data_IF_638813623874
#
_entry.id   IF_638813623874
#
_cell.length_a   1.000
_cell.length_b   1.000
_cell.length_c   1.000
_cell.angle_alpha   90.00
_cell.angle_beta   90.00
_cell.angle_gamma   90.00
#
_symmetry.space_group_name_H-M   'P 1'
#
loop_
_entity.id
_entity.type
_entity.pdbx_description
1 polymer ?
#
# COMPACT_ATOMS: atom_id res chain seq x y z
N UNK A 1 16.92 -16.92 -8.18
CA UNK A 1 15.26 -16.43 -7.55
C UNK A 1 15.59 -16.12 -6.04
N UNK A 2 15.96 -16.79 -5.24
CA UNK A 2 15.26 -16.61 -3.89
C UNK A 2 15.68 -14.84 -3.36
N UNK A 3 16.79 -14.85 -4.17
CA UNK A 3 17.70 -13.04 -3.75
C UNK A 3 16.70 -12.07 -4.18
N UNK A 4 16.17 -12.21 -5.36
CA UNK A 4 15.22 -11.07 -6.21
C UNK A 4 14.10 -10.77 -5.45
N UNK A 5 13.88 -11.48 -4.21
CA UNK A 5 13.12 -10.19 -3.93
C UNK A 5 11.21 -10.74 -4.24
N UNK A 6 11.41 -11.40 -5.41
CA UNK A 6 10.36 -11.61 -5.94
C UNK A 6 9.06 -12.86 -5.32
N UNK A 7 7.46 -12.42 -4.91
CA UNK A 7 6.82 -13.05 -4.40
C UNK A 7 6.79 -14.33 -4.71
N UNK A 8 6.54 -15.33 -3.64
CA UNK A 8 6.46 -16.58 -4.11
C UNK A 8 5.17 -17.31 -4.90
N UNK A 9 4.06 -16.40 -4.92
CA UNK A 9 2.86 -15.77 -5.70
C UNK A 9 3.41 -16.24 -7.37
N UNK A 10 4.49 -14.84 -7.53
CA UNK A 10 5.10 -14.10 -8.43
C UNK A 10 5.82 -15.86 -8.90
N UNK A 11 6.70 -16.21 -8.24
CA UNK A 11 7.53 -17.07 -9.10
C UNK A 11 6.57 -17.96 -9.60
N UNK A 12 5.49 -18.57 -8.85
CA UNK A 12 4.18 -19.32 -9.81
C UNK A 12 3.90 -18.94 -11.07
N UNK A 13 3.40 -17.67 -10.64
CA UNK A 13 3.17 -17.58 -11.88
C UNK A 13 4.09 -17.20 -13.16
N UNK A 14 5.11 -16.95 -12.83
CA UNK A 14 6.19 -16.54 -13.86
C UNK A 14 6.69 -18.00 -14.42
N UNK A 15 6.67 -18.99 -13.41
CA UNK A 15 6.62 -20.69 -14.38
C UNK A 15 5.53 -21.06 -15.11
N UNK A 16 4.14 -21.16 -14.73
CA UNK A 16 3.17 -21.70 -15.65
C UNK A 16 3.00 -20.55 -16.71
N UNK A 17 2.97 -19.27 -16.70
CA UNK A 17 3.30 -18.26 -17.57
C UNK A 17 4.49 -18.29 -18.83
N UNK A 18 5.22 -18.92 -18.03
CA UNK A 18 6.98 -18.85 -19.16
C UNK A 18 6.88 -17.88 -19.09
N UNK A 19 7.09 -16.84 -18.21
CA UNK A 19 7.45 -15.53 -18.50
C UNK A 19 8.76 -15.37 -17.99
N UNK A 20 9.61 -16.46 -17.81
CA UNK A 20 11.21 -15.89 -17.77
C UNK A 20 11.92 -16.48 -18.54
N UNK A 21 12.65 -15.50 -19.63
CA UNK A 21 13.68 -15.72 -20.72
C UNK A 21 15.17 -15.91 -20.29
N UNK A 22 16.07 -16.64 -20.98
CA UNK A 22 17.47 -16.92 -20.96
C UNK A 22 17.76 -16.87 -22.63
N UNK A 23 17.99 -15.99 -22.76
CA UNK A 23 18.47 -15.29 -24.13
C UNK A 23 17.24 -15.77 -25.26
N UNK A 24 16.31 -15.33 -25.04
CA UNK A 24 15.26 -14.84 -25.63
C UNK A 24 14.08 -16.27 -25.54
N UNK A 25 14.69 -16.79 -24.88
CA UNK A 25 14.01 -19.12 -25.44
C UNK A 25 13.41 -18.73 -23.61
N UNK A 26 12.86 -19.78 -23.30
CA UNK A 26 12.17 -19.60 -22.30
C UNK A 26 12.69 -21.31 -21.91
N UNK A 27 13.30 -21.11 -20.25
CA UNK A 27 14.11 -22.62 -19.77
C UNK A 27 13.54 -22.67 -18.48
N UNK A 28 13.32 -24.31 -17.91
CA UNK A 28 12.71 -24.28 -16.92
C UNK A 28 13.60 -23.67 -15.55
N UNK A 29 12.97 -23.30 -14.51
CA UNK A 29 13.37 -22.14 -13.24
C UNK A 29 14.52 -23.06 -12.38
N UNK A 30 15.09 -24.33 -12.47
CA UNK A 30 15.90 -25.04 -12.49
C UNK A 30 17.24 -25.02 -13.32
N UNK A 31 17.25 -24.26 -14.60
CA UNK A 31 18.12 -24.33 -15.31
C UNK A 31 18.94 -23.67 -15.01
N UNK A 32 20.38 -24.17 -14.93
CA UNK A 32 21.68 -23.47 -14.84
C UNK A 32 22.11 -22.64 -15.81
N UNK A 33 21.39 -21.02 -15.34
CA UNK A 33 22.69 -19.94 -16.04
C UNK A 33 24.15 -19.95 -16.14
N UNK A 34 24.49 -19.49 -16.95
CA UNK A 34 26.49 -19.49 -16.97
C UNK A 34 25.99 -17.64 -17.18
N UNK A 35 27.61 -16.91 -16.97
CA UNK A 35 28.00 -15.46 -16.98
C UNK A 35 27.91 -15.45 -18.21
N UNK A 36 27.30 -14.16 -18.40
CA UNK A 36 26.50 -13.49 -19.78
C UNK A 36 25.31 -13.73 -20.38
N UNK A 37 25.04 -14.68 -19.96
CA UNK A 37 23.31 -15.17 -20.31
C UNK A 37 22.46 -13.65 -19.73
N UNK A 38 21.50 -13.38 -21.04
CA UNK A 38 20.59 -12.38 -20.52
C UNK A 38 19.38 -13.16 -20.08
N UNK A 39 18.83 -12.34 -18.73
CA UNK A 39 17.57 -13.21 -18.20
C UNK A 39 17.00 -12.41 -18.00
N UNK A 40 15.54 -12.20 -19.07
CA UNK A 40 14.39 -11.54 -19.32
C UNK A 40 13.60 -12.02 -17.79
N UNK A 41 13.09 -11.07 -17.21
CA UNK A 41 11.64 -11.55 -16.09
C UNK A 41 10.82 -10.56 -16.89
N UNK A 42 9.20 -11.36 -17.31
CA UNK A 42 8.04 -10.47 -17.66
C UNK A 42 7.08 -10.75 -16.53
N UNK A 43 6.89 -9.45 -15.52
CA UNK A 43 6.19 -9.08 -14.46
C UNK A 43 5.13 -8.77 -14.84
N UNK A 44 4.12 -9.17 -16.60
CA UNK A 44 2.86 -8.74 -16.53
C UNK A 44 1.41 -9.49 -16.03
N UNK A 45 1.63 -10.42 -15.03
CA UNK A 45 0.73 -11.55 -14.85
C UNK A 45 -0.56 -10.19 -14.17
N UNK A 46 -1.79 -9.99 -14.50
CA UNK A 46 -2.31 -9.36 -13.79
C UNK A 46 -3.89 -10.25 -13.40
N UNK A 47 -4.06 -10.24 -11.87
CA UNK A 47 -4.92 -11.27 -11.66
C UNK A 47 -6.50 -10.50 -12.12
N UNK A 48 -6.81 -11.39 -12.38
CA UNK A 48 -8.57 -11.66 -13.38
C UNK A 48 -9.56 -11.02 -12.25
N UNK A 49 -9.35 -10.30 -10.73
CA UNK A 49 -9.77 -9.99 -10.12
C UNK A 49 -8.97 -8.59 -9.64
N UNK A 50 -8.34 -7.85 -10.12
CA UNK A 50 -8.35 -6.52 -10.20
C UNK A 50 -9.08 -5.39 -10.29
N UNK A 51 -9.55 -4.97 -9.36
CA UNK A 51 -10.49 -3.44 -9.10
C UNK A 51 -9.77 -3.04 -10.18
N UNK A 52 -10.74 -2.69 -11.08
CA UNK A 52 -10.42 -1.46 -12.17
C UNK A 52 -11.13 0.09 -11.30
N UNK A 53 -10.00 0.89 -11.63
CA UNK A 53 -10.21 2.40 -11.17
C UNK A 53 -10.18 2.97 -12.37
N UNK A 54 -11.93 3.51 -12.11
CA UNK A 54 -12.24 4.09 -13.79
C UNK A 54 -11.62 6.21 -13.51
N UNK A 55 -10.99 6.34 -14.78
CA UNK A 55 -11.09 8.32 -14.49
C UNK A 55 -11.53 8.74 -14.00
N UNK A 56 -11.58 9.58 -12.22
CA UNK A 56 -12.27 10.68 -12.16
C UNK A 56 -12.32 11.94 -13.28
N UNK A 57 -11.78 11.98 -13.91
CA UNK A 57 -10.88 13.55 -14.69
C UNK A 57 -10.23 14.21 -13.57
N UNK A 58 -9.94 14.26 -12.48
CA UNK A 58 -9.48 14.74 -11.59
C UNK A 58 -7.50 14.52 -11.16
N UNK A 59 -6.93 15.32 -11.25
CA UNK A 59 -5.18 15.37 -11.00
C UNK A 59 -4.89 15.33 -9.64
N UNK A 60 -3.93 14.22 -9.36
CA UNK A 60 -3.78 14.21 -7.60
C UNK A 60 -3.06 14.91 -7.60
N UNK A 61 -2.61 15.75 -6.06
CA UNK A 61 -1.21 15.94 -5.79
C UNK A 61 -0.04 14.91 -5.83
N UNK A 62 0.96 15.46 -7.07
CA UNK A 62 2.03 14.70 -6.87
C UNK A 62 2.78 14.87 -6.25
N UNK A 63 3.75 14.09 -4.89
CA UNK A 63 4.87 14.41 -4.20
C UNK A 63 6.13 13.79 -5.00
N UNK A 64 5.99 12.53 -5.49
CA UNK A 64 6.92 11.82 -5.84
C UNK A 64 6.50 10.63 -7.45
N UNK A 65 7.47 10.32 -7.88
CA UNK A 65 7.48 10.02 -8.83
C UNK A 65 8.63 8.92 -9.45
N UNK A 66 8.18 7.57 -9.77
CA UNK A 66 9.22 6.90 -10.26
C UNK A 66 8.53 5.74 -11.26
N UNK A 67 9.55 4.96 -12.06
CA UNK A 67 9.12 4.13 -12.90
C UNK A 67 7.88 3.18 -12.40
N UNK A 68 7.97 2.71 -10.92
CA UNK A 68 7.49 1.67 -10.11
C UNK A 68 6.25 1.96 -9.34
N UNK A 69 6.23 3.41 -8.96
CA UNK A 69 5.61 3.88 -7.74
C UNK A 69 5.31 5.49 -8.12
N UNK A 70 4.13 5.95 -7.62
CA UNK A 70 3.11 7.02 -7.02
C UNK A 70 3.52 7.39 -5.59
N UNK A 71 3.84 8.17 -5.33
CA UNK A 71 3.64 8.93 -4.11
C UNK A 71 2.45 10.46 -4.33
N UNK A 72 0.75 10.24 -3.95
CA UNK A 72 0.29 11.54 -3.46
C UNK A 72 0.01 12.20 -2.58
N UNK A 73 0.18 14.01 -2.19
CA UNK A 73 -0.89 13.72 -0.97
C UNK A 73 -2.21 14.27 -1.05
N UNK A 74 -2.87 12.82 -0.42
CA UNK A 74 -4.48 12.64 -0.33
C UNK A 74 -4.79 13.60 0.40
N UNK A 75 -5.94 14.65 -0.38
CA UNK A 75 -6.71 15.42 0.94
C UNK A 75 -7.72 15.12 1.63
N UNK A 76 -7.91 15.31 2.33
CA UNK A 76 -8.92 14.62 4.02
C UNK A 76 -10.33 15.03 2.85
N UNK A 77 -11.11 14.47 3.55
CA UNK A 77 -12.48 13.99 2.87
C UNK A 77 -12.60 13.33 1.51
N UNK A 78 -10.98 12.82 1.03
CA UNK A 78 -11.25 12.14 -0.22
C UNK A 78 -10.84 10.80 -0.19
N UNK A 79 -11.81 9.47 -0.17
CA UNK A 79 -11.48 7.97 0.12
C UNK A 79 -10.12 7.55 -0.42
N UNK A 80 -9.81 6.48 -0.38
CA UNK A 80 -8.55 5.90 -0.81
C UNK A 80 -8.76 5.26 -2.66
N UNK A 81 -9.68 4.18 -2.32
CA UNK A 81 -10.54 3.67 -3.44
C UNK A 81 -11.67 3.37 -2.92
N UNK A 82 -12.92 3.05 -3.86
CA UNK A 82 -14.13 2.69 -4.06
C UNK A 82 -14.27 1.44 -3.18
N UNK A 83 -15.09 1.32 -2.63
CA UNK A 83 -15.99 0.26 -1.73
C UNK A 83 -17.20 0.02 -2.34
N UNK A 84 -17.85 0.59 -2.89
CA UNK A 84 -18.75 0.71 -4.11
C UNK A 84 -18.70 1.23 -5.41
N UNK A 85 -19.23 1.93 -5.47
CA UNK A 85 -19.31 2.71 -7.14
C UNK A 85 -18.98 4.34 -6.73
N UNK A 86 -17.80 4.39 -5.51
CA UNK A 86 -17.51 6.05 -6.14
C UNK A 86 -16.58 6.00 -7.14
N UNK A 87 -16.37 6.99 -8.08
CA UNK A 87 -15.37 7.31 -8.59
C UNK A 87 -14.29 8.53 -8.67
N UNK A 88 -14.58 9.12 -7.75
CA UNK A 88 -13.74 10.34 -6.95
C UNK A 88 -12.64 10.25 -5.63
N UNK A 89 -12.21 8.95 -6.10
CA UNK A 89 -11.18 8.39 -4.97
C UNK A 89 -10.20 8.67 -5.48
N UNK A 90 -9.15 9.16 -4.65
CA UNK A 90 -7.70 9.03 -4.94
C UNK A 90 -7.09 8.33 -5.87
N UNK A 91 -7.01 6.77 -5.91
CA UNK A 91 -7.17 5.89 -6.94
C UNK A 91 -7.37 6.36 -8.70
N UNK A 92 -8.71 6.22 -8.28
CA UNK A 92 -9.71 7.27 -9.67
C UNK A 92 -8.97 8.80 -9.93
N UNK A 93 -8.61 9.38 -9.26
CA UNK A 93 -7.49 10.68 -9.66
C UNK A 93 -6.18 10.24 -10.21
N UNK A 94 -5.76 8.68 -9.40
CA UNK A 94 -4.36 8.46 -9.85
C UNK A 94 -4.16 7.78 -11.58
N UNK A 95 -5.35 7.04 -11.44
CA UNK A 95 -6.10 6.73 -12.73
C UNK A 95 -6.30 7.75 -14.14
N UNK A 96 -6.69 9.00 -14.04
CA UNK A 96 -6.92 10.14 -14.81
C UNK A 96 -5.33 10.59 -15.03
N UNK A 97 -4.19 10.64 -14.13
CA UNK A 97 -2.99 10.42 -14.61
C UNK A 97 -2.36 9.84 -15.02
N UNK A 98 -2.66 8.47 -14.77
CA UNK A 98 -1.81 7.64 -15.07
C UNK A 98 -1.99 7.06 -16.58
N UNK A 99 -3.46 7.02 -16.93
CA UNK A 99 -3.99 6.69 -18.17
C UNK A 99 -4.20 5.38 -18.46
N UNK A 100 -4.10 4.63 -16.84
CA UNK A 100 -4.60 3.23 -16.06
C UNK A 100 -4.71 3.35 -15.41
N UNK A 101 -5.37 2.04 -14.70
CA UNK A 101 -5.50 1.87 -13.20
C UNK A 101 -4.68 1.28 -12.40
N UNK A 102 -4.44 2.28 -11.46
CA UNK A 102 -2.90 1.95 -10.39
C UNK A 102 -3.59 0.56 -9.35
N UNK A 103 -2.44 0.24 -8.75
CA UNK A 103 -2.57 -0.59 -8.09
C UNK A 103 -1.99 -0.39 -6.48
N UNK A 104 -3.36 -0.75 -5.07
CA UNK A 104 -3.13 0.11 -4.04
C UNK A 104 -2.50 -0.82 -3.10
N UNK A 105 -1.74 -0.08 -2.68
CA UNK A 105 -0.47 -0.94 -1.75
C UNK A 105 -0.83 -0.26 0.12
N UNK A 106 -1.37 0.65 0.14
CA UNK A 106 -1.94 0.90 1.52
C UNK A 106 -2.99 1.73 1.22
N UNK A 107 -4.09 2.01 2.68
CA UNK A 107 -5.09 3.35 2.46
C UNK A 107 -4.72 4.23 3.66
N UNK A 108 -5.25 5.51 3.49
CA UNK A 108 -5.38 6.13 4.06
C UNK A 108 -7.00 6.57 4.46
N UNK A 109 -7.66 6.23 5.91
CA UNK A 109 -8.46 6.97 5.76
C UNK A 109 -9.69 8.58 4.92
N UNK A 110 -10.83 8.38 4.96
CA UNK A 110 -11.10 9.58 4.50
C UNK A 110 -11.17 10.71 5.01
N UNK A 111 -11.07 11.19 5.74
CA UNK A 111 -10.56 12.17 6.56
C UNK A 111 -9.09 12.51 6.92
N UNK A 112 -8.55 11.37 6.77
CA UNK A 112 -6.65 11.35 7.08
C UNK A 112 -6.35 11.98 5.68
N UNK A 113 -5.52 13.31 5.63
CA UNK A 113 -4.85 13.87 4.88
C UNK A 113 -3.29 13.09 4.81
N UNK A 114 -2.71 13.10 3.83
CA UNK A 114 -1.14 13.11 3.54
C UNK A 114 -0.82 11.95 2.93
N UNK A 115 0.58 11.48 3.13
CA UNK A 115 1.11 10.97 1.82
C UNK A 115 0.74 9.20 1.62
N UNK A 116 0.02 9.24 0.77
CA UNK A 116 -0.36 7.66 -0.32
C UNK A 116 0.79 7.67 -1.25
N UNK A 117 1.01 5.86 -0.96
CA UNK A 117 1.73 5.25 -1.80
C UNK A 117 1.07 4.69 -2.36
N UNK A 118 1.03 4.61 -3.99
CA UNK A 118 0.52 3.56 -4.85
C UNK A 118 1.69 3.51 -5.93
N UNK A 119 1.01 1.98 -6.06
CA UNK A 119 1.93 1.06 -7.35
C UNK A 119 1.36 1.30 -8.74
N UNK A 120 2.74 1.63 -9.51
CA UNK A 120 2.19 1.93 -11.04
C UNK A 120 2.40 -0.04 -11.98
N UNK A 121 2.83 -0.61 -11.47
CA UNK A 121 2.48 -2.33 -11.83
C UNK A 121 2.15 -2.82 -10.56
N UNK A 122 1.61 -4.53 -11.38
CA UNK A 122 1.16 -5.41 -10.26
C UNK A 122 2.46 -6.10 -9.22
N UNK A 123 3.62 -5.90 -9.60
CA UNK A 123 4.96 -6.46 -9.18
C UNK A 123 5.48 -6.19 -8.06
N UNK A 124 5.27 -5.36 -7.99
CA UNK A 124 5.76 -4.33 -6.98
C UNK A 124 4.97 -4.36 -5.19
N UNK A 125 3.66 -3.89 -5.75
CA UNK A 125 2.60 -4.31 -4.60
C UNK A 125 2.86 -5.49 -3.67
N UNK A 126 3.35 -6.83 -3.82
CA UNK A 126 4.10 -7.71 -2.90
C UNK A 126 4.98 -7.26 -2.50
N UNK A 127 5.92 -6.26 -2.77
CA UNK A 127 7.42 -6.24 -2.92
C UNK A 127 6.84 -5.16 -1.49
N UNK A 128 6.00 -4.46 -1.79
CA UNK A 128 5.79 -2.94 -0.62
C UNK A 128 4.76 -3.57 0.67
N UNK A 129 3.95 -4.46 -0.07
CA UNK A 129 3.50 -5.27 0.80
C UNK A 129 4.41 -6.38 2.48
N UNK A 130 5.29 -6.67 1.62
CA UNK A 130 6.04 -7.29 2.52
C UNK A 130 7.02 -6.59 3.30
N UNK A 131 7.23 -5.09 2.35
CA UNK A 131 8.32 -4.03 3.49
C UNK A 131 7.09 -3.64 4.89
N UNK A 132 6.02 -3.67 4.31
CA UNK A 132 4.89 -3.04 5.53
C UNK A 132 4.54 -3.84 6.72
N UNK A 133 4.67 -5.25 6.43
CA UNK A 133 4.74 -6.47 7.09
C UNK A 133 5.94 -6.97 8.11
N UNK A 134 7.09 -6.26 7.38
CA UNK A 134 8.73 -6.41 8.21
C UNK A 134 9.08 -5.40 8.42
N UNK A 135 8.26 -4.09 8.46
CA UNK A 135 8.45 -2.37 8.90
C UNK A 135 9.36 -1.94 8.41
N UNK A 136 9.95 -2.61 7.45
CA UNK A 136 11.26 -1.82 6.54
C UNK A 136 10.48 -0.42 5.73
N UNK A 137 9.15 -0.63 5.44
CA UNK A 137 8.76 0.54 4.79
C UNK A 137 7.76 1.09 6.25
N UNK A 138 7.97 2.45 6.79
CA UNK A 138 7.61 3.22 8.16
C UNK A 138 6.45 4.04 7.06
N UNK A 139 5.66 4.40 8.35
CA UNK A 139 4.57 5.18 8.35
C UNK A 139 4.57 6.27 9.87
N UNK A 140 4.79 7.27 9.42
CA UNK A 140 4.48 8.31 10.16
C UNK A 140 3.69 9.11 10.19
N UNK A 141 2.68 9.91 11.47
CA UNK A 141 1.73 10.83 11.61
C UNK A 141 1.75 11.66 12.49
N UNK A 142 1.23 13.30 11.81
CA UNK A 142 1.21 13.78 12.98
C UNK A 142 -0.67 14.13 13.29
N UNK A 143 -0.99 14.37 14.42
CA UNK A 143 -1.93 14.18 14.88
C UNK A 143 -2.25 15.29 16.14
N UNK A 144 -3.53 15.74 16.03
CA UNK A 144 -3.86 16.42 17.33
C UNK A 144 -4.63 15.66 18.40
N UNK A 145 -4.87 15.41 19.57
CA UNK A 145 -5.05 15.47 20.16
C UNK A 145 -5.63 15.90 22.05
N UNK A 146 -7.08 15.64 21.66
CA UNK A 146 -7.68 16.80 23.38
C UNK A 146 -7.17 15.36 24.42
N UNK A 147 -6.19 15.89 24.94
CA UNK A 147 -5.80 15.10 26.03
C UNK A 147 -6.94 15.49 27.45
N UNK A 148 -7.99 14.54 28.26
CA UNK A 148 -8.23 15.01 29.58
C UNK A 148 -6.91 14.76 30.82
N UNK A 149 -6.47 14.45 30.62
CA UNK A 149 -5.48 13.98 31.40
C UNK A 149 -3.65 14.07 31.04
N UNK A 150 -2.96 14.61 31.75
CA UNK A 150 -1.56 14.14 31.44
C UNK A 150 -0.86 13.31 30.83
N UNK A 151 -0.81 12.91 29.52
CA UNK A 151 -0.10 11.79 28.80
C UNK A 151 1.10 11.89 28.61
N UNK A 152 1.65 10.44 28.87
CA UNK A 152 3.05 10.84 29.20
C UNK A 152 3.89 11.34 27.57
N UNK A 153 5.31 11.70 27.71
CA UNK A 153 5.51 12.31 26.07
C UNK A 153 5.84 11.36 25.50
N UNK A 154 6.40 10.24 25.60
CA UNK A 154 6.14 8.61 24.57
C UNK A 154 5.69 7.49 24.84
N UNK A 155 5.04 6.36 24.10
CA UNK A 155 4.45 5.57 24.73
C UNK A 155 4.45 4.72 23.63
N UNK A 156 3.49 3.37 23.83
CA UNK A 156 3.06 2.21 23.21
C UNK A 156 1.77 2.01 23.59
N UNK A 157 0.70 1.96 22.26
CA UNK A 157 -0.93 1.53 22.30
C UNK A 157 -0.42 0.33 22.12
N UNK A 158 -0.65 -1.00 22.71
CA UNK A 158 -0.24 -2.39 21.92
C UNK A 158 -1.83 -2.93 22.39
N UNK A 159 -2.47 -2.58 21.47
CA UNK A 159 -4.42 -3.15 21.82
C UNK A 159 -4.87 -3.68 20.49
N UNK A 160 -5.15 -4.86 20.46
CA UNK A 160 -5.41 -5.39 19.33
C UNK A 160 -7.39 -5.23 19.15
N UNK A 161 -7.22 -4.95 17.05
CA UNK A 161 -8.27 -4.38 16.93
C UNK A 161 -9.43 -4.75 15.86
N UNK A 162 -10.22 -5.14 16.62
CA UNK A 162 -11.71 -6.12 15.38
C UNK A 162 -12.60 -5.08 14.97
N UNK A 163 -13.43 -5.92 14.41
CA UNK A 163 -14.61 -5.17 13.62
C UNK A 163 -15.49 -4.80 15.35
N UNK A 164 -16.41 -4.01 15.29
CA UNK A 164 -17.33 -3.08 15.97
C UNK A 164 -18.80 -4.48 15.93
N UNK A 165 -19.33 -5.26 16.82
CA UNK A 165 -20.45 -6.10 16.36
C UNK A 165 -21.37 -5.52 15.80
N UNK A 166 -21.97 -4.33 16.27
CA UNK A 166 -23.01 -3.39 15.93
C UNK A 166 -23.00 -2.56 14.94
N UNK A 167 -21.82 -2.13 14.63
CA UNK A 167 -21.64 -1.49 12.97
C UNK A 167 -20.30 -1.51 12.76
N UNK A 168 -20.47 -2.73 11.75
CA UNK A 168 -18.80 -3.13 10.83
C UNK A 168 -18.23 -1.93 10.25
N UNK A 169 -19.02 -0.88 9.92
CA UNK A 169 -18.45 0.44 9.76
C UNK A 169 -17.04 0.59 10.98
N UNK A 170 -17.21 0.30 11.90
CA UNK A 170 -16.29 1.12 12.64
C UNK A 170 -15.44 -0.45 13.24
N UNK A 171 -14.16 -0.16 14.13
CA UNK A 171 -13.09 -0.66 14.69
C UNK A 171 -13.40 -0.54 16.20
N UNK A 172 -13.04 -1.43 17.03
CA UNK A 172 -12.80 -1.21 18.28
C UNK A 172 -12.00 -1.90 18.45
N UNK A 173 -11.33 -1.83 20.54
CA UNK A 173 -10.29 -2.58 21.12
C UNK A 173 -11.32 -4.25 21.12
N UNK A 174 -10.67 -5.26 20.60
CA UNK A 174 -11.32 -6.71 21.21
C UNK A 174 -10.18 -7.58 21.60
N UNK A 175 -10.04 -8.42 22.41
CA UNK A 175 -9.02 -9.52 22.18
C UNK A 175 -9.02 -10.70 21.21
N UNK A 176 -9.67 -10.78 20.71
CA UNK A 176 -9.95 -11.33 19.28
C UNK A 176 -9.68 -10.91 18.33
N UNK A 177 -8.90 -9.48 18.42
CA UNK A 177 -8.98 -8.81 17.35
C UNK A 177 -7.43 -8.97 16.71
N UNK A 178 -7.37 -8.19 15.28
CA UNK A 178 -5.79 -8.24 15.23
C UNK A 178 -4.92 -7.26 15.66
N UNK A 179 -3.85 -7.68 15.88
CA UNK A 179 -2.39 -7.18 16.20
C UNK A 179 -2.02 -5.59 15.95
N UNK A 180 -2.60 -4.94 16.89
CA UNK A 180 -2.33 -3.63 16.06
C UNK A 180 -1.27 -2.96 17.51
N UNK A 181 -0.14 -2.06 16.82
CA UNK A 181 1.21 -1.61 17.69
C UNK A 181 1.40 0.09 17.34
N UNK A 182 1.04 0.95 17.80
CA UNK A 182 1.48 1.84 17.30
C UNK A 182 2.13 2.81 18.63
N UNK A 183 3.43 3.22 18.04
CA UNK A 183 4.56 4.08 18.78
C UNK A 183 4.22 5.64 18.80
N UNK A 184 3.47 6.04 19.97
CA UNK A 184 3.94 7.75 19.83
C UNK A 184 4.96 8.62 20.56
N UNK A 185 4.98 9.71 20.07
CA UNK A 185 5.71 10.83 20.83
C UNK A 185 4.88 12.10 20.64
N UNK A 186 4.79 12.50 21.89
CA UNK A 186 4.55 14.07 22.15
C UNK A 186 5.21 15.14 21.72
N UNK A 187 5.22 15.54 20.49
CA UNK A 187 5.92 16.68 19.89
C UNK A 187 6.10 18.08 20.49
N UNK A 188 4.40 18.54 20.60
CA UNK A 188 4.31 19.40 21.82
C UNK A 188 3.08 19.62 22.66
N UNK A 189 3.33 20.04 23.46
CA UNK A 189 1.97 20.14 24.64
C UNK A 189 1.78 21.61 24.40
N UNK A 190 0.34 21.50 24.23
CA UNK A 190 -0.64 22.92 23.71
C UNK A 190 -1.90 23.42 25.09
N UNK A 191 -1.75 24.39 25.97
CA UNK A 191 -2.75 24.18 26.72
C UNK A 191 -4.25 25.52 25.46
N UNK A 192 -5.32 24.66 25.28
CA UNK A 192 -5.83 25.48 24.32
C UNK A 192 -6.66 26.19 25.68
N UNK A 193 -6.60 27.14 25.67
CA UNK A 193 -7.53 28.22 26.77
C UNK A 193 -8.29 28.49 25.74
N UNK A 194 -9.86 28.45 26.09
CA UNK A 194 -11.06 28.60 25.33
C UNK A 194 -11.28 30.09 25.49
#
# INVERSE_FOLDING_TARGET
MRNLLIPRKWRHFLRIEKNILVNDKYLPLNFKVHTNDLITIKLNHVESLQQQYPASGNMPNIIYENDDVLVINKPAGQKTHPNLYETDTALNDCASYLGYSPYIVHRLDMLTNGLLLVAKNPAVVPILNKQLIDKTLSRSYFAWIEATNDISDNGTINLPIGDDPLDMRKRMVRADGLKAITHYQVVKKQLIKF
#
